data_IF_624707182795
#
_entry.id   IF_624707182795
#
_cell.length_a   1.000
_cell.length_b   1.000
_cell.length_c   1.000
_cell.angle_alpha   90.00
_cell.angle_beta   90.00
_cell.angle_gamma   90.00
#
_symmetry.space_group_name_H-M   'P 1'
#
loop_
_entity.id
_entity.type
_entity.pdbx_description
1 polymer ?
#
# COMPACT_ATOMS: atom_id res chain seq x y z
N UNK A 1 17.27 5.28 6.69
CA UNK A 1 15.62 5.60 7.49
C UNK A 1 14.53 5.05 6.69
N UNK A 2 14.17 5.60 5.78
CA UNK A 2 13.45 5.10 4.83
C UNK A 2 13.55 3.70 3.58
N UNK A 3 14.90 3.48 3.41
CA UNK A 3 15.13 2.21 2.54
C UNK A 3 14.85 1.10 3.60
N UNK A 4 15.45 0.93 4.67
CA UNK A 4 15.15 0.47 6.16
C UNK A 4 13.87 -0.83 5.98
N UNK A 5 12.79 0.90 6.21
CA UNK A 5 11.39 0.39 6.23
C UNK A 5 11.02 -0.29 5.26
N UNK A 6 11.49 -0.07 3.93
CA UNK A 6 10.45 -0.46 2.68
C UNK A 6 11.92 -1.79 2.42
N UNK A 7 12.50 -2.77 3.14
CA UNK A 7 12.86 -3.89 3.37
C UNK A 7 12.31 -4.50 4.30
N UNK A 8 11.65 -3.59 5.18
CA UNK A 8 10.68 -4.27 6.47
C UNK A 8 9.51 -4.63 6.14
N UNK A 9 8.75 -3.79 5.33
CA UNK A 9 7.68 -3.83 4.92
C UNK A 9 7.46 -5.10 3.60
N UNK A 10 8.47 -4.81 3.09
CA UNK A 10 8.19 -5.96 1.49
C UNK A 10 8.53 -7.13 2.25
N UNK A 11 9.57 -7.64 3.10
CA UNK A 11 9.68 -8.74 3.82
C UNK A 11 8.28 -9.55 5.07
N UNK A 12 7.62 -8.29 4.95
CA UNK A 12 6.10 -9.01 5.54
C UNK A 12 5.55 -9.87 4.82
N UNK A 13 5.53 -8.99 3.32
CA UNK A 13 4.46 -9.44 2.20
C UNK A 13 5.24 -10.80 1.22
N UNK A 14 6.78 -11.24 1.54
CA UNK A 14 7.42 -12.46 1.44
C UNK A 14 8.27 -12.13 0.25
N UNK A 15 9.13 -10.88 0.86
CA UNK A 15 10.11 -10.62 -0.26
C UNK A 15 11.43 -11.10 0.58
N UNK A 16 12.40 -11.39 0.07
CA UNK A 16 13.95 -11.62 0.35
C UNK A 16 15.14 -11.33 0.00
N UNK A 17 15.31 -9.92 0.54
CA UNK A 17 16.23 -9.07 0.11
C UNK A 17 16.97 -8.15 1.13
N UNK A 18 17.97 -8.14 1.04
CA UNK A 18 19.31 -7.36 2.39
C UNK A 18 19.47 -6.08 1.17
N UNK A 19 20.16 -5.65 2.67
CA UNK A 19 20.39 -3.90 2.04
C UNK A 19 21.46 -4.19 1.70
N UNK A 20 22.43 -4.56 1.59
CA UNK A 20 23.56 -4.71 0.81
C UNK A 20 23.24 -5.30 -0.75
N UNK A 21 22.44 -6.28 -1.54
CA UNK A 21 21.85 -6.69 -2.40
C UNK A 21 20.97 -4.98 -2.96
N UNK A 22 20.79 -4.46 -2.84
CA UNK A 22 19.62 -3.08 -2.71
C UNK A 22 20.71 -2.29 -3.55
N UNK A 23 22.14 -2.07 -2.70
CA UNK A 23 22.90 -0.88 -2.93
C UNK A 23 23.46 -1.60 -4.20
N UNK A 24 23.79 -2.62 -4.36
CA UNK A 24 24.43 -3.84 -5.36
C UNK A 24 23.88 -3.57 -6.42
N UNK A 25 22.78 -3.05 -6.55
CA UNK A 25 21.92 -2.66 -7.93
C UNK A 25 21.62 -1.53 -8.20
N UNK A 26 21.81 -0.51 -6.93
CA UNK A 26 22.07 0.78 -7.09
C UNK A 26 23.34 1.58 -7.87
N UNK A 27 24.46 0.50 -7.18
CA UNK A 27 25.88 0.33 -7.77
C UNK A 27 26.16 -0.20 -9.27
N UNK A 28 24.96 -0.64 -9.99
CA UNK A 28 25.01 -1.21 -10.94
C UNK A 28 25.90 -2.41 -11.08
N UNK A 29 26.38 -2.98 -9.65
CA UNK A 29 27.04 -4.64 -9.66
C UNK A 29 26.76 -5.37 -9.76
N UNK A 30 25.34 -5.67 -9.67
CA UNK A 30 24.42 -6.48 -9.33
C UNK A 30 23.23 -6.62 -10.74
N UNK A 31 22.45 -7.54 -11.25
CA UNK A 31 21.52 -7.48 -11.69
C UNK A 31 20.28 -7.70 -10.56
N UNK A 32 19.73 -6.82 -11.08
CA UNK A 32 18.15 -6.66 -10.76
C UNK A 32 17.14 -8.14 -10.36
N UNK A 33 16.21 -7.82 -10.13
CA UNK A 33 15.20 -8.78 -9.55
C UNK A 33 14.17 -8.49 -9.64
N UNK A 34 12.94 -9.30 -9.57
CA UNK A 34 11.90 -8.46 -8.94
C UNK A 34 11.15 -8.04 -7.16
N UNK A 35 12.08 -9.30 -7.02
CA UNK A 35 12.09 -8.86 -4.93
C UNK A 35 12.87 -7.79 -4.73
N UNK A 36 14.13 -7.05 -5.42
CA UNK A 36 14.56 -6.12 -5.29
C UNK A 36 14.04 -5.01 -5.91
N UNK A 37 13.38 -4.72 -7.22
CA UNK A 37 12.54 -4.05 -7.61
C UNK A 37 11.28 -3.45 -7.11
N UNK A 38 10.67 -4.98 -5.79
CA UNK A 38 9.54 -4.20 -5.22
C UNK A 38 9.80 -3.27 -3.98
N UNK A 39 11.28 -3.46 -3.71
CA UNK A 39 11.64 -2.89 -2.74
C UNK A 39 12.40 -1.65 -2.66
N UNK A 40 12.84 -1.27 -4.08
CA UNK A 40 12.98 -0.30 -4.83
C UNK A 40 11.84 0.84 -5.30
N UNK A 41 10.88 0.15 -5.42
CA UNK A 41 9.48 0.58 -6.06
C UNK A 41 8.85 1.04 -4.80
N UNK A 42 8.86 0.07 -3.28
CA UNK A 42 8.36 0.83 -1.84
C UNK A 42 8.76 2.06 -1.96
N UNK A 43 10.14 1.77 -1.73
CA UNK A 43 11.06 3.14 -1.28
C UNK A 43 10.91 4.21 -2.06
N UNK A 44 10.88 4.41 -3.61
CA UNK A 44 10.27 5.26 -4.18
C UNK A 44 8.77 6.05 -3.91
N UNK A 45 7.85 5.00 -3.59
CA UNK A 45 6.46 5.61 -3.17
C UNK A 45 6.50 6.01 -2.29
N UNK A 46 7.85 5.74 -0.99
CA UNK A 46 7.33 6.03 0.13
C UNK A 46 8.43 8.12 -0.25
N UNK A 47 9.19 8.06 -0.60
CA UNK A 47 10.17 9.14 -1.29
C UNK A 47 8.70 10.11 -2.03
N UNK A 48 8.17 9.50 -3.17
CA UNK A 48 7.27 10.49 -3.68
C UNK A 48 6.14 10.53 -3.19
N UNK A 49 5.98 10.08 -2.01
CA UNK A 49 4.62 10.05 -1.42
C UNK A 49 5.28 11.48 -0.28
N UNK A 50 6.13 11.10 0.30
CA UNK A 50 6.43 12.71 1.47
C UNK A 50 6.51 13.65 0.67
N UNK A 51 7.14 13.66 -0.48
CA UNK A 51 7.25 14.82 -1.47
C UNK A 51 6.03 15.80 -1.47
N UNK A 52 5.02 14.55 -2.79
CA UNK A 52 3.25 14.98 -2.55
C UNK A 52 2.58 15.40 -1.51
N UNK A 53 2.96 15.04 0.00
CA UNK A 53 2.69 15.48 0.97
C UNK A 53 2.47 16.96 1.14
N UNK A 54 3.60 17.50 0.68
CA UNK A 54 4.18 19.00 0.92
C UNK A 54 3.20 20.32 0.04
N UNK A 55 2.54 19.51 -0.76
CA UNK A 55 1.67 20.31 -1.89
C UNK A 55 0.00 19.65 -1.62
N UNK A 56 -0.10 18.48 -1.28
CA UNK A 56 -1.23 18.03 -1.24
C UNK A 56 -1.69 17.27 -0.07
N UNK A 57 -2.97 17.26 0.32
CA UNK A 57 -3.22 16.25 1.25
C UNK A 57 -3.49 14.86 1.26
N UNK A 58 -3.42 13.75 2.48
CA UNK A 58 -4.04 12.96 2.12
C UNK A 58 -5.19 12.30 0.98
N UNK A 59 -5.00 11.92 0.08
CA UNK A 59 -6.33 11.69 -1.06
C UNK A 59 -6.38 10.29 -1.81
N UNK A 60 -7.18 10.40 -2.77
CA UNK A 60 -7.36 9.10 -3.82
C UNK A 60 -6.33 9.11 -4.16
N UNK A 61 -6.05 10.19 -5.18
CA UNK A 61 -5.36 10.62 -5.54
C UNK A 61 -3.65 10.21 -5.54
N UNK A 62 -3.29 10.36 -4.16
CA UNK A 62 -2.19 10.28 -3.33
C UNK A 62 -2.09 8.71 -3.09
N UNK A 63 -2.88 7.59 -2.81
CA UNK A 63 -3.23 6.38 -2.54
C UNK A 63 -2.76 5.38 -3.74
N UNK A 64 -3.57 6.71 -5.05
CA UNK A 64 -3.36 5.93 -6.29
C UNK A 64 -2.25 6.02 -6.75
N UNK A 65 -1.24 6.87 -6.87
CA UNK A 65 0.18 7.21 -7.02
C UNK A 65 1.05 6.52 -6.10
N UNK A 66 0.79 6.17 -5.07
CA UNK A 66 1.54 5.60 -4.55
C UNK A 66 1.27 3.84 -4.62
N UNK A 67 0.28 3.56 -4.97
CA UNK A 67 -0.10 2.37 -5.48
C UNK A 67 0.79 1.78 -6.92
N UNK A 68 0.70 2.82 -7.64
CA UNK A 68 0.50 3.00 -9.09
C UNK A 68 2.12 2.51 -8.93
N UNK A 69 2.87 3.44 -8.37
CA UNK A 69 4.53 3.03 -8.43
C UNK A 69 4.86 2.01 -7.70
N UNK A 70 3.83 1.46 -6.25
CA UNK A 70 4.27 0.04 -5.74
C UNK A 70 4.51 -0.69 -6.86
N UNK A 71 3.63 -0.93 -7.31
CA UNK A 71 3.06 -1.91 -8.44
C UNK A 71 4.03 -2.19 -10.00
N UNK A 72 4.36 -1.10 -10.02
CA UNK A 72 5.18 -0.85 -11.14
C UNK A 72 7.04 -1.72 -11.79
N UNK A 73 6.71 -1.94 -12.90
CA UNK A 73 8.17 -2.44 -13.28
C UNK A 73 7.92 -3.82 -13.19
N UNK A 74 6.68 -4.41 -13.42
CA UNK A 74 6.19 -6.10 -14.10
C UNK A 74 6.43 -6.92 -12.71
N UNK A 75 6.73 -6.41 -11.30
CA UNK A 75 6.72 -7.06 -9.94
C UNK A 75 5.11 -7.42 -9.78
N UNK A 76 5.36 -8.31 -8.86
CA UNK A 76 3.93 -8.69 -8.30
C UNK A 76 2.87 -7.80 -8.16
N UNK A 77 2.08 -8.27 -8.64
CA UNK A 77 0.59 -7.70 -8.73
C UNK A 77 0.34 -6.32 -9.85
N UNK A 78 1.49 -6.45 -10.47
CA UNK A 78 1.51 -5.80 -12.25
C UNK A 78 0.49 -5.61 -12.51
N UNK A 79 -0.58 -7.02 -12.88
CA UNK A 79 -1.59 -6.95 -13.53
C UNK A 79 -2.47 -6.66 -13.05
N UNK A 80 -2.71 -6.34 -11.88
CA UNK A 80 -3.94 -6.18 -10.57
C UNK A 80 -4.01 -5.15 -10.16
N UNK A 81 -4.29 -3.85 -11.93
CA UNK A 81 -4.84 -2.77 -11.78
C UNK A 81 -4.04 -1.61 -10.78
N UNK A 82 -2.87 -1.15 -11.27
CA UNK A 82 -2.16 -0.45 -10.30
C UNK A 82 -2.64 0.89 -10.70
N UNK A 83 -2.64 1.74 -9.66
CA UNK A 83 -3.25 3.34 -9.83
C UNK A 83 -4.59 3.21 -9.86
N UNK A 84 -5.52 2.12 -9.25
CA UNK A 84 -7.08 2.16 -9.34
C UNK A 84 -7.46 1.34 -8.39
N UNK A 85 -8.24 1.96 -7.93
CA UNK A 85 -9.48 0.83 -7.24
C UNK A 85 -10.39 -0.48 -7.59
N UNK A 86 -10.05 -0.98 -7.07
CA UNK A 86 -10.64 -2.39 -7.60
C UNK A 86 -12.05 -2.06 -7.80
N UNK A 87 -12.89 -2.75 -9.09
CA UNK A 87 -14.04 -3.06 -9.90
C UNK A 87 -14.89 -4.50 -9.61
N UNK A 88 -14.24 -5.25 -9.19
CA UNK A 88 -14.52 -6.45 -8.66
C UNK A 88 -14.62 -6.92 -7.49
N UNK A 89 -15.08 -7.60 -6.83
CA UNK A 89 -15.40 -8.56 -5.29
C UNK A 89 -13.71 -9.13 -4.99
N UNK A 90 -13.19 -8.43 -3.98
CA UNK A 90 -11.83 -9.01 -3.30
C UNK A 90 -11.93 -9.76 -2.22
N UNK A 91 -11.51 -10.72 -1.68
CA UNK A 91 -11.76 -11.65 -0.10
C UNK A 91 -10.19 -12.44 0.19
N UNK A 92 -10.12 -12.24 1.48
CA UNK A 92 -9.34 -12.65 2.46
C UNK A 92 -9.60 -13.90 2.71
N UNK A 93 -8.30 -14.67 2.83
CA UNK A 93 -8.47 -15.94 3.78
C UNK A 93 -7.21 -16.37 3.11
N UNK A 94 -6.82 -17.84 3.70
CA UNK A 94 -5.86 -19.11 3.75
C UNK A 94 -5.69 -19.18 1.82
N UNK A 95 -4.33 -19.43 1.57
CA UNK A 95 -4.03 -19.69 0.20
C UNK A 95 -5.12 -20.28 -0.73
N UNK A 96 -5.71 -20.45 -1.62
CA UNK A 96 -6.39 -21.35 -2.53
C UNK A 96 -7.78 -21.50 -1.91
N UNK A 97 -8.27 -20.12 -1.38
CA UNK A 97 -9.66 -20.11 -0.85
C UNK A 97 -10.31 -19.51 -1.85
N UNK A 98 -11.77 -19.65 -2.14
CA UNK A 98 -13.23 -19.46 -2.62
C UNK A 98 -13.34 -18.04 -1.85
N UNK A 99 -13.97 -17.42 -2.75
CA UNK A 99 -15.47 -16.43 -1.89
C UNK A 99 -16.05 -17.03 -0.83
N UNK A 100 -16.61 -18.08 -1.11
CA UNK A 100 -17.49 -19.01 0.27
C UNK A 100 -16.68 -19.29 1.20
N UNK A 101 -15.00 -19.39 1.34
CA UNK A 101 -14.15 -20.22 2.00
C UNK A 101 -13.33 -18.76 2.84
N UNK A 102 -13.40 -17.78 2.00
CA UNK A 102 -12.68 -16.60 2.77
C UNK A 102 -12.83 -15.91 4.07
N UNK A 103 -12.39 -15.69 5.02
CA UNK A 103 -12.20 -15.60 6.27
C UNK A 103 -12.92 -13.79 6.64
N UNK A 104 -12.37 -13.35 5.22
CA UNK A 104 -13.44 -11.75 5.43
C UNK A 104 -13.59 -11.58 3.82
N UNK A 105 -15.00 -11.19 4.06
CA UNK A 105 -15.05 -10.04 2.64
C UNK A 105 -15.06 -8.76 2.66
N UNK A 106 -14.47 -7.79 1.89
CA UNK A 106 -14.34 -6.35 2.38
C UNK A 106 -15.51 -5.61 1.39
N UNK A 107 -15.93 -4.74 1.73
CA UNK A 107 -17.18 -4.18 1.13
C UNK A 107 -17.15 -3.91 -0.47
N UNK A 108 -18.76 -3.68 -0.94
CA UNK A 108 -19.03 -4.14 -2.18
C UNK A 108 -17.91 -2.93 -2.93
N UNK A 109 -17.64 -3.59 -4.04
CA UNK A 109 -16.81 -2.34 -4.99
C UNK A 109 -17.55 -1.10 -5.42
N UNK A 110 -18.62 -1.20 -5.69
CA UNK A 110 -19.56 0.56 -5.49
C UNK A 110 -19.34 0.88 -4.81
N UNK A 111 -18.96 0.49 -3.47
CA UNK A 111 -19.01 1.28 -2.54
C UNK A 111 -17.30 2.39 -1.93
N UNK A 112 -15.96 1.54 -2.22
CA UNK A 112 -14.95 1.40 -2.18
C UNK A 112 -14.65 3.37 -2.01
N UNK A 113 -14.72 4.34 -3.00
CA UNK A 113 -15.14 5.49 -3.29
C UNK A 113 -15.58 6.11 -2.13
N UNK A 114 -16.93 6.02 -2.20
CA UNK A 114 -17.87 6.58 -0.73
C UNK A 114 -16.64 6.22 0.18
N UNK A 115 -15.95 5.28 1.01
CA UNK A 115 -15.43 5.13 1.77
C UNK A 115 -14.17 4.99 1.97
N UNK A 116 -13.49 5.59 1.35
CA UNK A 116 -12.24 5.93 0.91
C UNK A 116 -12.26 7.75 1.35
N UNK A 117 -13.33 8.34 0.54
CA UNK A 117 -13.57 9.81 0.56
C UNK A 117 -13.78 10.13 1.74
N UNK A 118 -14.36 8.93 2.96
CA UNK A 118 -14.96 9.13 3.92
C UNK A 118 -13.38 8.89 4.96
N UNK A 119 -12.66 8.28 4.82
CA UNK A 119 -11.62 8.27 5.17
C UNK A 119 -10.61 9.33 5.06
N UNK A 120 -10.47 9.79 4.01
CA UNK A 120 -9.67 11.21 3.80
C UNK A 120 -10.34 12.25 4.52
N UNK A 121 -11.60 12.18 4.41
CA UNK A 121 -12.25 13.50 5.58
C UNK A 121 -11.59 13.40 6.87
N UNK A 122 -11.87 11.91 7.20
CA UNK A 122 -11.45 11.52 8.43
C UNK A 122 -9.70 11.82 9.14
N UNK A 123 -9.05 11.83 8.12
CA UNK A 123 -7.65 12.00 8.07
C UNK A 123 -7.32 13.75 8.23
N UNK A 124 -7.76 14.56 6.82
CA UNK A 124 -7.46 15.52 7.00
C UNK A 124 -8.18 16.55 7.91
N UNK A 125 -9.44 16.44 8.44
CA UNK A 125 -10.09 17.18 9.57
C UNK A 125 -10.62 16.30 10.64
N UNK A 126 -10.18 15.87 11.41
CA UNK A 126 -10.40 14.92 12.47
C UNK A 126 -11.06 15.80 13.39
N UNK A 127 -12.70 15.32 13.96
CA UNK A 127 -13.24 15.94 14.67
C UNK A 127 -13.48 15.95 16.19
N UNK A 128 -12.99 14.58 16.29
CA UNK A 128 -13.12 13.72 17.42
C UNK A 128 -11.89 13.86 18.54
N UNK A 129 -11.61 13.68 19.84
CA UNK A 129 -11.23 13.91 20.76
C UNK A 129 -10.06 12.92 20.80
N UNK A 130 -9.77 12.22 19.78
CA UNK A 130 -8.71 10.60 19.86
C UNK A 130 -7.04 11.29 20.01
N UNK A 131 -6.37 10.45 20.95
CA UNK A 131 -4.68 10.94 20.34
C UNK A 131 -4.29 10.31 19.42
N UNK A 132 -3.50 10.51 18.89
CA UNK A 132 -3.06 10.30 17.41
C UNK A 132 -2.86 9.34 17.10
N UNK A 133 -2.03 8.09 18.36
CA UNK A 133 -1.91 6.83 17.65
C UNK A 133 -3.23 6.38 17.47
N UNK A 134 -3.94 6.72 18.53
CA UNK A 134 -5.89 6.06 18.40
C UNK A 134 -6.29 6.30 16.91
N UNK A 135 -6.07 7.41 16.82
CA UNK A 135 -5.95 7.89 15.00
C UNK A 135 -5.61 7.42 13.91
N UNK A 136 -4.37 6.71 14.15
CA UNK A 136 -3.37 5.87 13.52
C UNK A 136 -4.47 4.35 13.24
N UNK A 137 -4.54 3.97 14.34
CA UNK A 137 -4.82 2.53 14.25
C UNK A 137 -6.12 2.36 13.88
N UNK A 138 -7.10 3.42 14.24
CA UNK A 138 -8.40 3.80 13.20
C UNK A 138 -8.50 3.83 12.11
N UNK A 139 -7.36 4.70 11.40
CA UNK A 139 -6.97 4.84 9.91
C UNK A 139 -7.09 3.22 9.20
N UNK A 140 -5.65 2.77 9.49
CA UNK A 140 -5.13 1.74 9.78
C UNK A 140 -6.29 0.39 9.67
N UNK A 141 -7.17 0.32 10.66
CA UNK A 141 -8.28 -0.91 10.75
C UNK A 141 -9.52 -0.42 9.64
N UNK A 142 -9.47 0.86 8.97
CA UNK A 142 -10.29 1.38 8.17
C UNK A 142 -10.10 1.15 6.75
N UNK A 143 -8.67 1.76 6.63
CA UNK A 143 -8.24 1.48 5.33
C UNK A 143 -8.03 -0.46 4.78
N UNK A 144 -7.61 -1.27 6.11
CA UNK A 144 -7.80 -2.10 5.56
C UNK A 144 -8.91 -3.14 5.45
N UNK A 145 -10.29 -2.93 5.94
CA UNK A 145 -11.09 -2.85 6.09
C UNK A 145 -11.85 -2.69 5.07
N UNK A 146 -11.85 -1.56 3.94
CA UNK A 146 -12.34 -1.38 2.87
C UNK A 146 -11.24 -2.06 2.04
N UNK A 147 -10.44 -2.28 1.56
CA UNK A 147 -9.01 -3.08 1.07
C UNK A 147 -9.40 -2.52 -0.56
N UNK A 148 -9.31 -1.46 -0.66
CA UNK A 148 -9.43 -0.69 -1.91
C UNK A 148 -8.40 -1.04 -3.60
N UNK A 149 -7.65 -2.15 -3.50
CA UNK A 149 -6.73 -2.49 -4.14
C UNK A 149 -7.05 -3.83 -4.45
N UNK A 150 -6.67 -4.67 -5.56
CA UNK A 150 -6.85 -5.51 -6.11
C UNK A 150 -5.62 -6.60 -5.31
N UNK A 151 -4.48 -5.99 -5.15
CA UNK A 151 -3.53 -6.00 -4.26
C UNK A 151 -2.45 -5.05 -3.72
N UNK A 152 -1.52 -5.32 -3.22
CA UNK A 152 -0.51 -4.44 -2.20
C UNK A 152 -1.21 -3.40 -1.13
N UNK A 153 -2.37 -3.95 -1.20
CA UNK A 153 -3.38 -2.88 0.44
C UNK A 153 -2.24 -2.56 1.70
N UNK A 154 -1.73 -4.15 2.07
CA UNK A 154 -0.88 -3.73 3.13
C UNK A 154 0.67 -3.26 3.20
N UNK A 155 0.75 -2.96 2.15
CA UNK A 155 2.24 -1.92 1.95
C UNK A 155 1.46 -0.24 1.66
N UNK A 156 0.61 -0.19 1.39
CA UNK A 156 -0.03 1.14 0.71
C UNK A 156 -0.62 1.49 2.30
N UNK A 157 -1.57 0.53 3.22
CA UNK A 157 -1.40 0.97 4.67
C UNK A 157 -0.26 1.17 5.16
N UNK A 158 0.64 0.38 5.15
CA UNK A 158 2.12 1.17 5.69
C UNK A 158 2.62 2.41 5.55
N UNK A 159 2.66 2.27 4.02
CA UNK A 159 3.55 3.29 3.66
C UNK A 159 2.78 4.94 3.89
N UNK A 160 1.22 4.89 4.28
CA UNK A 160 0.67 5.96 4.75
C UNK A 160 0.70 6.05 6.37
N UNK A 161 0.51 5.29 6.62
CA UNK A 161 1.05 5.72 8.39
C UNK A 161 2.16 5.93 8.80
N UNK A 162 3.76 5.63 8.18
CA UNK A 162 5.04 5.41 8.39
C UNK A 162 5.20 7.25 8.23
#
# INVERSE_FOLDING_TARGET
MMLHEALQSTKIEGTQVTLDEVLEVEAQTRKNNKDIQEVLNYYQALRGGMDSLRMLPISTRLFKLLHETLLSNYVRGSNRSPGEYRKIQNFIGPEGCTIETASFIPPEPQLVNKYMDNLETHINDPKDDLGELTRVAIIHAQFETIHPFLDGNGRIESAVIS
#
